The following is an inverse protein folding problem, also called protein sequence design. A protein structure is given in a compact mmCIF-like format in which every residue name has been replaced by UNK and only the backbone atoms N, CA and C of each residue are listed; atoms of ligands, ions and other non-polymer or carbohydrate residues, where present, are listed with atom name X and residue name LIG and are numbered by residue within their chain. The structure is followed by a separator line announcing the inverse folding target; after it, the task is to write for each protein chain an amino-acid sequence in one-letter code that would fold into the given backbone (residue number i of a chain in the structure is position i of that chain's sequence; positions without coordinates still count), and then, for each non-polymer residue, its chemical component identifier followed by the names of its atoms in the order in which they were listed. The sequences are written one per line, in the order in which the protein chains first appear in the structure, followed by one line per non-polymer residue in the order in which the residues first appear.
data_IF_745412509790
#
_entry.id   IF_745412509790
#
_cell.length_a   1.000
_cell.length_b   1.000
_cell.length_c   1.000
_cell.angle_alpha   90.00
_cell.angle_beta   90.00
_cell.angle_gamma   90.00
#
_symmetry.space_group_name_H-M   'P 1'
#
loop_
_entity.id
_entity.type
_entity.pdbx_description
1 polymer ?
#
# COMPACT_ATOMS: atom_id res chain seq x y z
N UNK A 1 26.00 -8.41 12.30
CA UNK A 1 24.46 -8.47 11.63
C UNK A 1 23.89 -7.63 12.11
N UNK A 2 23.35 -6.33 11.82
CA UNK A 2 22.86 -5.16 12.29
C UNK A 2 20.98 -5.09 12.67
N UNK A 3 20.96 -5.50 14.48
CA UNK A 3 19.86 -5.78 14.65
C UNK A 3 18.78 -4.57 15.33
N UNK A 4 19.60 -3.41 14.90
CA UNK A 4 19.02 -2.17 14.68
C UNK A 4 17.27 -2.00 13.58
N UNK A 5 17.49 -2.09 12.84
CA UNK A 5 16.33 -2.44 11.74
C UNK A 5 15.44 -3.52 12.20
N UNK A 6 15.42 -4.18 12.26
CA UNK A 6 14.15 -5.07 13.02
C UNK A 6 13.58 -4.78 13.79
N UNK A 7 14.04 -4.04 15.24
CA UNK A 7 13.73 -3.09 16.48
C UNK A 7 12.92 -2.21 15.98
N UNK A 8 12.97 -1.31 14.57
CA UNK A 8 12.27 -0.39 14.44
C UNK A 8 10.91 -1.19 13.32
N UNK A 9 11.12 -1.50 12.62
CA UNK A 9 10.40 -1.80 11.81
C UNK A 9 9.47 -3.10 12.71
N UNK A 10 9.42 -3.21 13.73
CA UNK A 10 8.58 -4.10 14.63
C UNK A 10 7.95 -2.89 15.40
N UNK A 11 8.75 -2.05 16.04
CA UNK A 11 7.90 -0.56 16.33
C UNK A 11 7.07 0.08 15.53
N UNK A 12 7.28 -0.07 14.18
CA UNK A 12 6.50 0.78 12.87
C UNK A 12 4.96 -0.14 12.82
N UNK A 13 5.44 -1.79 12.63
CA UNK A 13 4.31 -2.46 12.93
C UNK A 13 3.47 -2.06 14.16
N UNK A 14 3.69 -1.86 15.01
CA UNK A 14 3.07 -1.56 16.31
C UNK A 14 2.56 -0.63 16.56
N UNK A 15 2.91 0.65 16.08
CA UNK A 15 2.48 1.53 15.64
C UNK A 15 0.95 1.68 14.59
N UNK A 16 1.47 0.66 13.56
CA UNK A 16 0.59 1.19 12.71
C UNK A 16 -1.02 0.31 13.38
N UNK A 17 -0.83 -1.18 13.82
CA UNK A 17 -1.28 -1.45 14.82
C UNK A 17 -2.54 -1.00 15.70
N UNK A 18 -2.02 0.02 15.96
CA UNK A 18 -2.71 0.78 17.11
C UNK A 18 -3.57 1.95 16.57
N UNK A 19 -3.03 2.34 15.39
CA UNK A 19 -3.96 3.21 14.37
C UNK A 19 -4.67 2.27 13.35
N UNK A 20 -6.10 2.53 13.73
CA UNK A 20 -7.34 1.82 12.95
C UNK A 20 -7.33 2.76 11.80
N UNK A 21 -6.81 2.01 10.73
CA UNK A 21 -7.29 2.63 9.49
C UNK A 21 -8.29 2.88 9.17
N UNK A 22 -8.86 4.34 9.27
CA UNK A 22 -9.88 5.01 9.02
C UNK A 22 -10.82 5.11 7.38
N UNK A 23 -12.12 5.51 7.80
CA UNK A 23 -12.20 5.37 6.32
C UNK A 23 -12.11 7.09 5.21
N UNK A 24 -12.34 7.31 5.93
CA UNK A 24 -11.22 8.75 6.18
C UNK A 24 -9.74 8.73 5.21
N UNK A 25 -8.87 7.88 5.34
CA UNK A 25 -7.68 7.21 5.14
C UNK A 25 -7.85 6.95 3.73
N UNK A 26 -8.73 6.32 3.56
CA UNK A 26 -9.33 5.69 2.50
C UNK A 26 -9.90 6.49 0.96
N UNK A 27 -10.56 7.61 2.21
CA UNK A 27 -11.24 8.99 1.12
C UNK A 27 -10.09 9.74 0.29
N UNK A 28 -9.05 9.72 1.23
CA UNK A 28 -7.97 10.84 1.25
C UNK A 28 -7.05 9.74 0.02
N UNK A 29 -7.00 8.77 0.33
CA UNK A 29 -5.99 7.37 -0.91
C UNK A 29 -6.52 7.69 -2.07
N UNK A 30 -7.99 8.20 -2.51
CA UNK A 30 -9.24 7.73 -3.32
C UNK A 30 -8.90 9.04 -4.57
N UNK A 31 -8.84 10.35 -3.71
CA UNK A 31 -8.87 11.76 -3.85
C UNK A 31 -7.35 12.10 -4.30
N UNK A 32 -6.39 11.73 -4.06
CA UNK A 32 -4.45 11.48 -3.79
C UNK A 32 -4.69 10.98 -5.81
N UNK A 33 -5.44 9.23 -5.25
CA UNK A 33 -5.14 8.30 -6.85
C UNK A 33 -5.50 9.18 -7.95
N UNK A 34 -6.58 10.27 -8.15
CA UNK A 34 -6.98 10.93 -9.45
C UNK A 34 -6.12 11.49 -10.20
N UNK A 35 -4.17 12.18 -9.61
CA UNK A 35 -3.52 12.52 -10.54
C UNK A 35 -2.65 11.78 -10.82
N UNK A 36 -2.97 10.43 -10.82
CA UNK A 36 -1.67 9.42 -10.66
C UNK A 36 -2.13 8.73 -12.29
N UNK A 37 -2.40 9.35 -13.36
CA UNK A 37 -3.40 8.72 -14.50
C UNK A 37 -3.23 7.72 -14.78
N UNK A 38 -2.40 6.81 -15.41
CA UNK A 38 -1.48 5.66 -15.61
C UNK A 38 -1.50 4.64 -14.26
N UNK A 39 -1.67 4.65 -13.28
CA UNK A 39 -1.22 3.94 -12.08
C UNK A 39 -1.98 4.24 -10.98
N UNK A 40 -3.44 5.18 -11.72
CA UNK A 40 -4.59 4.93 -10.67
C UNK A 40 -5.42 3.62 -10.28
N UNK A 41 -5.34 2.81 -11.44
CA UNK A 41 -5.81 2.06 -11.19
C UNK A 41 -5.24 0.79 -10.49
N UNK A 42 -3.54 0.79 -10.75
CA UNK A 42 -2.99 -0.63 -10.16
C UNK A 42 -2.98 0.07 -8.56
N UNK A 43 -2.93 1.26 -8.12
CA UNK A 43 -3.06 1.57 -6.82
C UNK A 43 -4.59 1.97 -6.01
N UNK A 44 -5.44 1.43 -6.38
CA UNK A 44 -6.64 1.09 -6.51
C UNK A 44 -6.92 -0.59 -6.30
N UNK A 45 -6.04 -1.26 -6.98
CA UNK A 45 -5.96 -2.45 -7.06
C UNK A 45 -5.32 -2.90 -5.54
N UNK A 46 -4.26 -2.62 -5.37
CA UNK A 46 -3.90 -2.40 -4.00
C UNK A 46 -4.37 -1.95 -2.45
N UNK A 47 -5.24 -1.08 -2.91
CA UNK A 47 -5.83 -0.76 -1.38
C UNK A 47 -7.33 -2.22 -1.62
N UNK A 48 -7.40 -2.50 -2.92
CA UNK A 48 -8.83 -3.45 -2.64
C UNK A 48 -8.21 -4.49 -2.18
N UNK A 49 -6.64 -5.10 -2.51
CA UNK A 49 -6.45 -6.28 -2.00
C UNK A 49 -6.22 -6.06 -0.61
N UNK A 50 -5.69 -5.08 -0.33
CA UNK A 50 -5.41 -4.59 1.49
C UNK A 50 -6.62 -4.88 2.29
N UNK A 51 -7.52 -4.23 1.96
CA UNK A 51 -8.97 -4.42 2.43
C UNK A 51 -9.39 -5.41 2.10
N UNK A 52 -9.37 -6.70 1.17
CA UNK A 52 -9.64 -7.76 1.79
C UNK A 52 -8.89 -8.57 2.45
N UNK A 53 -7.62 -8.23 2.80
CA UNK A 53 -7.07 -8.85 3.67
C UNK A 53 -7.11 -8.33 5.30
N UNK A 54 -7.59 -7.46 5.52
CA UNK A 54 -8.22 -6.87 6.80
C UNK A 54 -9.33 -7.44 7.14
N UNK A 55 -10.03 -7.22 6.19
CA UNK A 55 -11.85 -8.08 6.09
C UNK A 55 -11.54 -9.87 6.36
N UNK A 56 -10.40 -10.60 6.19
CA UNK A 56 -10.20 -12.11 6.29
C UNK A 56 -10.91 -12.66 4.66
N UNK A 57 -11.08 -11.75 3.61
CA UNK A 57 -11.55 -12.37 2.66
C UNK A 57 -10.09 -12.92 1.99
N UNK A 58 -9.06 -12.12 1.81
CA UNK A 58 -8.10 -12.53 1.34
C UNK A 58 -7.10 -12.87 1.55
N UNK A 59 -6.11 -14.21 1.63
CA UNK A 59 -4.70 -14.43 2.39
C UNK A 59 -3.80 -14.16 1.53
N UNK A 60 -2.83 -13.40 2.16
CA UNK A 60 -1.27 -13.46 1.67
C UNK A 60 -0.23 -13.54 2.56
N UNK A 61 0.63 -13.73 1.93
CA UNK A 61 2.26 -13.61 2.83
C UNK A 61 2.45 -12.44 3.41
N UNK A 62 2.62 -12.50 4.66
CA UNK A 62 2.76 -11.32 5.64
C UNK A 62 3.84 -10.30 4.88
N UNK A 63 4.92 -10.61 3.83
CA UNK A 63 5.87 -9.71 3.42
C UNK A 63 5.33 -8.73 2.52
N UNK A 64 4.04 -9.47 1.54
CA UNK A 64 3.09 -8.48 0.68
C UNK A 64 2.53 -7.83 1.11
N UNK A 65 1.87 -8.16 2.19
CA UNK A 65 1.15 -7.53 2.82
C UNK A 65 1.38 -5.87 3.51
N UNK A 66 2.95 -6.23 3.86
CA UNK A 66 3.87 -5.31 4.25
C UNK A 66 4.38 -3.90 2.99
N UNK A 67 4.32 -4.87 2.14
CA UNK A 67 4.46 -4.04 0.73
C UNK A 67 3.33 -2.43 0.62
N UNK A 68 1.76 -3.72 0.25
CA UNK A 68 0.55 -2.80 0.15
C UNK A 68 0.81 -1.60 1.20
N UNK A 69 0.66 -1.88 2.80
CA UNK A 69 0.56 -1.34 3.34
C UNK A 69 1.32 -0.12 3.50
N UNK A 70 2.64 -0.56 3.39
CA UNK A 70 3.97 0.57 2.93
C UNK A 70 3.48 1.63 2.20
N UNK A 71 3.24 0.80 0.72
CA UNK A 71 2.57 1.87 -0.12
C UNK A 71 1.24 2.82 0.07
N UNK A 72 0.49 2.43 0.54
CA UNK A 72 -0.67 2.68 0.65
C UNK A 72 -0.32 3.69 2.42
N UNK A 73 0.84 3.75 3.03
CA UNK A 73 0.71 4.54 3.83
C UNK A 73 1.72 5.91 3.38
N UNK A 74 2.54 5.62 2.51
CA UNK A 74 3.20 6.79 1.79
C UNK A 74 2.33 7.57 1.31
N UNK A 75 1.27 6.94 0.16
CA UNK A 75 0.58 7.87 -0.78
C UNK A 75 -0.59 8.66 0.02
N UNK A 76 -1.11 8.19 0.94
CA UNK A 76 -2.50 8.73 2.08
C UNK A 76 -1.44 9.95 3.15
N UNK A 77 -0.21 9.55 3.98
CA UNK A 77 0.35 10.25 4.86
C UNK A 77 1.80 10.93 4.26
N UNK A 78 1.92 12.06 3.04
CA UNK A 78 3.20 12.01 2.77
C UNK A 78 4.05 13.30 3.78
N UNK A 79 3.73 12.65 4.92
CA UNK A 79 4.40 13.45 6.40
C UNK A 79 5.03 12.89 7.31
N UNK A 80 5.06 11.54 7.50
CA UNK A 80 5.23 11.02 8.42
C UNK A 80 6.42 9.41 7.99
N UNK A 81 7.88 9.97 8.09
CA UNK A 81 9.16 9.35 8.35
C UNK A 81 10.12 9.59 8.00
N UNK A 82 10.44 10.39 6.38
CA UNK A 82 11.49 11.07 5.67
C UNK A 82 11.82 12.27 6.01
N UNK A 83 13.00 13.16 6.86
CA UNK A 83 13.22 14.36 7.35
C UNK A 83 13.90 14.82 6.04
N UNK A 84 13.29 15.97 5.05
CA UNK A 84 14.40 16.34 3.80
C UNK A 84 15.29 16.14 3.39
N UNK A 85 14.77 15.65 1.76
CA UNK A 85 15.79 16.26 0.42
C UNK A 85 15.18 16.62 -0.69
N UNK A 86 14.79 17.51 -1.28
CA UNK A 86 14.44 17.76 -2.75
C UNK A 86 12.66 18.36 -2.86
N UNK A 87 12.76 19.58 -2.34
CA UNK A 87 11.50 20.59 -2.20
C UNK A 87 10.41 20.52 -4.05
N UNK A 88 11.52 19.98 -5.09
CA UNK A 88 11.29 20.28 -6.11
C UNK A 88 11.00 18.80 -7.02
N UNK A 89 10.62 18.08 -6.44
CA UNK A 89 10.09 16.82 -7.13
C UNK A 89 8.93 15.75 -6.83
N UNK A 90 7.56 16.49 -5.99
CA UNK A 90 7.21 15.42 -5.35
C UNK A 90 5.60 14.88 -5.97
N UNK A 91 5.96 14.68 -7.48
CA UNK A 91 5.17 13.78 -7.54
C UNK A 91 5.61 12.82 -8.50
N UNK A 92 6.50 12.56 -8.64
CA UNK A 92 7.36 11.80 -9.52
C UNK A 92 7.49 10.35 -8.92
N UNK A 93 7.75 10.67 -7.71
CA UNK A 93 7.93 9.59 -6.18
C UNK A 93 7.19 8.77 -5.82
N UNK A 94 5.80 9.48 -5.62
CA UNK A 94 4.42 8.83 -5.46
C UNK A 94 4.23 7.71 -6.79
N UNK A 95 4.32 7.99 -8.12
CA UNK A 95 3.98 6.69 -8.83
C UNK A 95 5.31 5.93 -8.90
N UNK A 96 6.54 6.07 -8.67
CA UNK A 96 7.66 5.20 -8.70
C UNK A 96 7.47 4.41 -7.76
N UNK A 97 7.00 4.56 -6.55
CA UNK A 97 6.74 3.59 -5.13
C UNK A 97 5.71 2.76 -5.48
N UNK A 98 4.50 3.21 -6.17
CA UNK A 98 3.25 2.57 -6.88
C UNK A 98 3.85 1.45 -7.39
N UNK A 99 4.69 1.74 -8.49
CA UNK A 99 5.43 1.12 -9.70
C UNK A 99 5.86 -0.50 -9.04
N UNK A 100 6.77 0.31 -7.92
CA UNK A 100 8.14 -0.49 -7.18
C UNK A 100 6.98 -1.33 -6.74
N UNK A 101 5.71 -1.57 -5.86
CA UNK A 101 5.09 -2.20 -4.85
C UNK A 101 4.36 -2.84 -6.31
N UNK A 102 3.88 -2.65 -7.50
CA UNK A 102 3.19 -3.57 -8.13
C UNK A 102 4.22 -4.57 -8.93
N UNK A 103 5.25 -3.90 -9.56
CA UNK A 103 6.39 -4.91 -9.67
C UNK A 103 6.98 -6.22 -8.75
N UNK A 104 6.85 -5.91 -7.68
CA UNK A 104 7.30 -7.09 -6.42
C UNK A 104 6.00 -7.55 -6.19
N UNK A 105 4.75 -7.28 -6.33
CA UNK A 105 3.48 -7.61 -5.89
C UNK A 105 2.73 -9.13 -7.35
N UNK A 106 3.41 -8.57 -8.82
CA UNK A 106 2.91 -9.01 -9.54
C UNK A 106 2.56 -10.05 -9.89
N UNK A 107 2.87 -11.26 -9.14
CA UNK A 107 2.16 -12.50 -8.97
C UNK A 107 1.17 -12.43 -8.08
N UNK A 108 1.64 -11.95 -6.95
CA UNK A 108 0.26 -11.99 -6.09
C UNK A 108 -1.19 -11.15 -6.62
N UNK A 109 -0.71 -9.88 -7.16
CA UNK A 109 -2.20 -9.16 -8.39
C UNK A 109 -2.82 -10.90 -8.84
N UNK A 110 -1.72 -11.24 -9.68
CA UNK A 110 -2.67 -12.41 -10.71
C UNK A 110 -3.34 -12.82 -9.66
N UNK A 111 -3.03 -13.60 -8.69
CA UNK A 111 -3.89 -14.17 -7.64
C UNK A 111 -4.87 -13.48 -6.99
N UNK A 112 -4.89 -12.23 -6.60
CA UNK A 112 -6.00 -11.89 -6.63
C UNK A 112 -7.07 -11.52 -7.44
N UNK A 113 -6.95 -11.24 -8.46
CA UNK A 113 -7.74 -10.86 -10.10
C UNK A 113 -8.50 -12.51 -10.07
N UNK A 114 -7.69 -13.28 -9.95
CA UNK A 114 -8.48 -14.66 -10.08
C UNK A 114 -9.54 -15.06 -9.44
N UNK A 115 -8.78 -14.63 -7.91
CA UNK A 115 -10.21 -14.42 -6.83
C UNK A 115 -11.42 -13.78 -6.74
N UNK A 116 -10.86 -12.54 -7.68
CA UNK A 116 -12.01 -11.44 -7.44
C UNK A 116 -13.07 -11.40 -8.82
N UNK A 117 -12.34 -11.97 -10.12
CA UNK A 117 -13.17 -12.78 -11.35
C UNK A 117 -14.58 -13.99 -10.99
N UNK A 118 -13.56 -14.91 -10.11
CA UNK A 118 -14.14 -16.44 -9.68
C UNK A 118 -15.27 -15.78 -8.57
N UNK A 119 -15.56 -14.62 -8.15
CA UNK A 119 -16.56 -14.19 -6.81
C UNK A 119 -17.96 -13.25 -8.00
N UNK A 120 -17.30 -12.86 -9.34
CA UNK A 120 -17.97 -12.24 -9.79
C UNK A 120 -18.93 -12.82 -10.88
N UNK A 121 -18.63 -14.04 -11.14
CA UNK A 121 -19.55 -15.19 -11.97
C UNK A 121 -20.14 -15.94 -11.36
N UNK A 122 -20.28 -15.64 -10.15
CA UNK A 122 -21.13 -16.22 -9.21
C UNK A 122 -22.73 -15.70 -8.50
#
# INVERSE_FOLDING_TARGET
MKKGYFNKAFRLFELFRKHRITDDDFAKAESKSAYLDEKVDEFRLLISMGKDVFAGRYHMNTWNLSIIVATIAYVISPLDGIPDMIPLMGWMDDVTIVAYAVSKLTDEIKKYKAFTQAKLGT
#
